data_IF_692503462332
#
_entry.id   IF_692503462332
#
_cell.length_a   1.000
_cell.length_b   1.000
_cell.length_c   1.000
_cell.angle_alpha   90.00
_cell.angle_beta   90.00
_cell.angle_gamma   90.00
#
_symmetry.space_group_name_H-M   'P 1'
#
loop_
_entity.id
_entity.type
_entity.pdbx_description
1 polymer ?
#
# COMPACT_ATOMS: atom_id res chain seq x y z
N UNK A 1 -25.11 -4.42 18.91
CA UNK A 1 -24.04 -4.13 17.35
C UNK A 1 -22.80 -4.38 17.22
N UNK A 2 -22.74 -5.82 16.72
CA UNK A 2 -21.78 -6.66 16.44
C UNK A 2 -20.62 -6.20 15.23
N UNK A 3 -19.81 -5.85 15.83
CA UNK A 3 -18.57 -5.11 14.66
C UNK A 3 -17.38 -6.22 14.82
N UNK A 4 -17.90 -6.66 13.01
CA UNK A 4 -17.23 -8.21 12.54
C UNK A 4 -15.78 -7.56 12.31
N UNK A 5 -15.12 -6.32 12.67
CA UNK A 5 -13.88 -5.95 12.65
C UNK A 5 -12.92 -5.98 13.63
N UNK A 6 -13.93 -5.73 14.91
CA UNK A 6 -12.87 -5.79 16.11
C UNK A 6 -11.37 -7.33 16.03
N UNK A 7 -11.68 -7.85 15.01
CA UNK A 7 -10.40 -8.52 15.22
C UNK A 7 -10.04 -8.45 13.60
N UNK A 8 -10.07 -7.58 12.78
CA UNK A 8 -9.76 -6.87 11.82
C UNK A 8 -7.82 -7.13 11.41
N UNK A 9 -7.64 -7.75 10.49
CA UNK A 9 -5.86 -8.43 10.84
C UNK A 9 -5.23 -7.20 9.71
N UNK A 10 -4.53 -6.77 9.97
CA UNK A 10 -3.46 -5.23 9.18
C UNK A 10 -2.07 -6.74 9.21
N UNK A 11 -1.66 -6.12 8.08
CA UNK A 11 -0.16 -6.58 7.48
C UNK A 11 0.35 -5.13 7.56
N UNK A 12 1.32 -4.91 8.11
CA UNK A 12 2.60 -3.67 7.70
C UNK A 12 3.27 -3.73 7.19
N UNK A 13 3.65 -3.80 5.53
CA UNK A 13 5.13 -4.32 5.29
C UNK A 13 5.92 -3.16 4.80
N UNK A 14 7.04 -3.10 5.96
CA UNK A 14 7.89 -1.74 5.36
C UNK A 14 9.59 -2.19 5.33
N UNK A 15 10.61 -1.28 5.19
CA UNK A 15 11.65 -1.65 4.43
C UNK A 15 12.61 -1.21 6.28
N UNK A 16 13.16 -2.34 6.11
CA UNK A 16 14.67 -2.00 7.55
C UNK A 16 15.78 -1.54 7.32
N UNK A 17 15.87 -1.42 6.14
CA UNK A 17 17.01 -0.76 4.89
C UNK A 17 17.11 1.20 5.15
N UNK A 18 16.53 1.37 5.41
CA UNK A 18 16.45 2.59 6.56
C UNK A 18 16.84 3.18 8.17
N UNK A 19 17.48 3.90 8.59
CA UNK A 19 17.40 4.19 9.57
C UNK A 19 16.60 4.91 10.24
N UNK A 20 15.31 3.96 10.31
CA UNK A 20 14.01 4.84 10.42
C UNK A 20 12.64 3.67 10.66
N UNK A 21 12.97 2.67 9.77
CA UNK A 21 11.80 1.42 8.98
C UNK A 21 11.29 0.98 10.35
N UNK A 22 11.86 0.92 11.46
CA UNK A 22 10.62 0.26 12.46
C UNK A 22 9.99 2.15 13.04
N UNK A 23 9.79 2.83 13.17
CA UNK A 23 9.66 3.95 13.09
C UNK A 23 8.58 4.40 11.92
N UNK A 24 8.45 4.23 11.06
CA UNK A 24 7.27 4.58 10.44
C UNK A 24 6.53 3.31 9.80
N UNK A 25 7.16 2.00 10.60
CA UNK A 25 6.14 1.00 10.92
C UNK A 25 5.03 1.26 12.12
N UNK A 26 5.83 1.73 13.27
CA UNK A 26 5.27 2.70 14.61
C UNK A 26 4.12 3.32 13.67
N UNK A 27 4.30 4.47 13.29
CA UNK A 27 3.68 5.49 12.97
C UNK A 27 2.04 5.06 12.23
N UNK A 28 2.66 3.93 11.10
CA UNK A 28 1.55 3.29 10.55
C UNK A 28 0.59 2.75 11.23
N UNK A 29 0.71 1.45 12.08
CA UNK A 29 0.57 1.23 13.06
C UNK A 29 -0.29 1.71 14.49
N UNK A 30 0.36 3.07 14.29
CA UNK A 30 -0.68 4.54 15.46
C UNK A 30 -2.00 4.47 14.42
N UNK A 31 -1.84 4.99 13.14
CA UNK A 31 -2.83 5.25 12.18
C UNK A 31 -4.18 4.12 12.68
N UNK A 32 -3.66 2.84 12.01
CA UNK A 32 -4.41 1.61 12.60
C UNK A 32 -5.32 1.64 14.08
N UNK A 33 -4.28 1.69 14.62
CA UNK A 33 -5.23 1.78 15.98
C UNK A 33 -6.06 3.06 16.44
N UNK A 34 -5.81 3.54 15.81
CA UNK A 34 -6.15 4.86 16.40
C UNK A 34 -7.84 4.72 15.51
N UNK A 35 -7.92 4.00 14.41
CA UNK A 35 -9.41 3.81 13.89
C UNK A 35 -9.98 2.42 13.84
N UNK A 36 -8.86 1.23 14.58
CA UNK A 36 -9.42 0.01 14.35
C UNK A 36 -8.77 -0.38 15.61
N UNK A 37 -9.31 0.09 16.96
CA UNK A 37 -8.24 -0.14 18.25
C UNK A 37 -8.22 -1.73 19.09
N UNK A 38 -9.20 -2.74 18.56
CA UNK A 38 -8.90 -3.84 19.08
C UNK A 38 -7.79 -5.00 17.82
N UNK A 39 -7.61 -4.59 16.20
CA UNK A 39 -6.93 -4.68 15.36
C UNK A 39 -5.66 -5.70 15.98
N UNK A 40 -5.65 -6.67 15.16
CA UNK A 40 -4.77 -7.66 15.10
C UNK A 40 -3.45 -6.84 13.90
N UNK A 41 -2.16 -5.98 14.06
CA UNK A 41 -1.24 -5.70 13.37
C UNK A 41 -0.18 -6.68 13.35
N UNK A 42 0.20 -6.99 12.21
CA UNK A 42 1.09 -7.98 11.80
C UNK A 42 2.35 -7.23 10.79
N UNK A 43 3.69 -6.93 11.71
CA UNK A 43 4.69 -6.49 10.98
C UNK A 43 5.04 -7.38 9.76
N UNK A 44 5.55 -6.95 8.77
CA UNK A 44 6.36 -7.84 7.51
C UNK A 44 7.41 -6.74 7.28
N UNK A 45 8.63 -7.54 7.21
CA UNK A 45 9.88 -6.75 7.12
C UNK A 45 10.42 -6.99 5.52
N UNK A 46 10.42 -6.06 4.44
CA UNK A 46 10.62 -6.48 2.78
C UNK A 46 12.39 -5.25 2.55
N UNK A 47 12.68 -6.00 1.94
CA UNK A 47 14.37 -5.45 1.58
C UNK A 47 14.55 -4.91 0.19
N UNK A 48 12.99 -5.18 -0.13
CA UNK A 48 12.94 -4.92 -1.55
C UNK A 48 13.15 -3.42 -2.48
N UNK A 49 13.32 -2.69 -2.75
CA UNK A 49 13.27 -1.09 -3.74
C UNK A 49 11.89 -1.63 -4.67
N UNK A 50 11.02 -0.19 -4.72
CA UNK A 50 11.48 0.83 -4.09
C UNK A 50 11.21 0.60 -3.12
N UNK A 51 11.62 1.35 -1.93
CA UNK A 51 11.67 1.47 -0.35
C UNK A 51 9.80 2.49 -0.24
N UNK A 52 8.82 1.18 0.47
CA UNK A 52 7.57 1.92 0.47
C UNK A 52 7.06 1.04 1.69
N UNK A 53 6.70 1.76 2.37
CA UNK A 53 5.22 1.04 3.43
C UNK A 53 3.96 0.89 3.07
N UNK A 54 3.40 -0.58 2.77
CA UNK A 54 2.17 -0.57 2.83
C UNK A 54 1.20 -1.39 3.57
N UNK A 55 0.36 -1.06 3.51
CA UNK A 55 -0.96 -1.45 4.78
C UNK A 55 -2.14 -2.32 4.23
N UNK A 56 -1.68 -3.22 3.89
CA UNK A 56 -2.85 -4.37 3.92
C UNK A 56 -3.88 -4.88 5.39
N UNK A 57 -5.02 -5.78 4.49
CA UNK A 57 -6.01 -5.66 5.53
C UNK A 57 -6.39 -7.11 4.96
N UNK A 58 -6.22 -8.47 5.89
CA UNK A 58 -6.63 -9.61 5.29
C UNK A 58 -7.85 -9.99 5.50
N UNK A 59 -8.94 -10.18 4.88
CA UNK A 59 -10.36 -10.78 5.55
C UNK A 59 -10.09 -12.07 5.65
N UNK A 60 -10.80 -12.66 7.09
CA UNK A 60 -11.14 -14.15 7.54
C UNK A 60 -11.46 -15.14 6.51
N UNK A 61 -12.25 -14.38 5.49
CA UNK A 61 -13.19 -15.32 4.84
C UNK A 61 -12.73 -15.79 3.37
N UNK A 62 -12.13 -14.48 2.52
CA UNK A 62 -11.60 -14.50 1.06
C UNK A 62 -10.01 -15.46 1.38
N UNK A 63 -9.56 -14.97 2.48
CA UNK A 63 -7.85 -15.17 2.84
C UNK A 63 -7.80 -14.09 2.19
N UNK A 64 -8.18 -13.23 1.27
CA UNK A 64 -7.18 -12.16 0.22
C UNK A 64 -6.45 -10.86 0.73
N UNK A 65 -5.63 -10.54 0.79
CA UNK A 65 -4.70 -9.26 0.93
C UNK A 65 -5.36 -8.15 0.61
N UNK A 66 -6.03 -7.19 0.64
CA UNK A 66 -6.48 -6.48 0.25
C UNK A 66 -5.56 -5.32 0.52
N UNK A 67 -5.08 -4.48 -0.58
CA UNK A 67 -4.09 -2.94 0.05
C UNK A 67 -5.33 -2.20 0.37
N UNK A 68 -4.92 -1.27 1.81
CA UNK A 68 -5.54 -0.72 1.86
C UNK A 68 -4.87 1.14 1.55
N UNK A 69 -3.46 1.29 1.41
CA UNK A 69 -2.65 2.12 1.30
C UNK A 69 -1.35 1.48 0.73
N UNK A 70 -0.37 2.54 0.26
CA UNK A 70 1.00 2.04 -0.06
C UNK A 70 1.50 3.78 -0.35
N UNK A 71 2.45 4.03 0.03
CA UNK A 71 3.55 5.23 -0.47
C UNK A 71 4.69 4.93 -0.26
N UNK A 72 5.64 6.30 0.10
CA UNK A 72 7.21 6.20 -0.10
C UNK A 72 7.61 6.13 1.39
N UNK A 73 8.33 5.53 2.05
CA UNK A 73 8.39 5.51 4.02
C UNK A 73 9.08 6.88 4.07
N UNK A 74 10.25 7.37 3.45
CA UNK A 74 10.34 8.20 3.47
C UNK A 74 8.96 9.65 4.12
N UNK A 75 8.13 9.61 3.33
CA UNK A 75 7.06 10.20 3.91
C UNK A 75 6.59 10.01 5.30
N UNK A 76 6.67 9.03 5.93
CA UNK A 76 6.65 9.02 6.93
C UNK A 76 7.62 9.24 8.22
N UNK A 77 9.00 9.61 7.51
CA UNK A 77 10.38 9.87 8.70
C UNK A 77 9.87 11.19 9.85
N UNK A 78 10.42 11.10 10.89
CA UNK A 78 10.00 12.14 11.70
C UNK A 78 10.88 13.55 11.75
N UNK A 79 12.17 13.19 10.90
CA UNK A 79 12.25 14.65 10.29
C UNK A 79 11.78 15.24 9.47
N UNK A 80 11.15 14.88 8.82
CA UNK A 80 9.39 15.13 7.62
C UNK A 80 8.45 15.39 8.37
N UNK A 81 8.26 16.15 9.36
CA UNK A 81 6.87 16.25 9.86
C UNK A 81 5.78 17.02 9.03
N UNK A 82 6.19 17.67 8.34
CA UNK A 82 5.12 18.00 7.55
C UNK A 82 4.52 17.11 6.46
N UNK A 83 5.53 16.09 5.98
CA UNK A 83 5.70 14.95 5.17
C UNK A 83 4.74 13.74 5.97
N UNK A 84 5.19 13.58 7.09
CA UNK A 84 4.30 12.70 7.92
C UNK A 84 2.90 13.10 8.52
N UNK A 85 2.52 14.10 9.00
CA UNK A 85 1.60 14.62 9.14
C UNK A 85 0.63 14.36 7.30
N UNK A 86 0.89 14.94 6.93
CA UNK A 86 -0.25 14.94 5.92
C UNK A 86 -0.22 13.16 4.85
N UNK A 87 0.68 12.27 5.30
CA UNK A 87 0.90 10.69 4.79
C UNK A 87 0.25 10.16 6.23
N UNK A 88 -0.08 10.45 7.29
CA UNK A 88 -0.69 10.14 8.43
C UNK A 88 -2.25 10.17 7.79
N UNK A 89 -2.73 11.53 8.13
CA UNK A 89 -3.44 11.89 7.62
C UNK A 89 -4.54 10.90 6.56
N UNK A 90 -3.75 10.81 5.27
CA UNK A 90 -4.22 10.02 4.26
C UNK A 90 -4.66 8.69 4.15
N UNK A 91 -3.56 7.51 5.16
CA UNK A 91 -3.76 6.93 5.76
C UNK A 91 -4.91 6.49 6.64
N UNK A 92 -5.45 7.41 7.26
CA UNK A 92 -6.83 7.65 8.38
C UNK A 92 -7.85 7.83 7.77
N UNK A 93 -7.75 8.57 6.59
CA UNK A 93 -8.92 8.74 5.60
C UNK A 93 -8.77 7.56 5.00
N UNK A 94 -8.21 7.10 4.20
CA UNK A 94 -8.10 5.43 4.03
C UNK A 94 -8.90 4.33 4.50
N UNK A 95 -8.51 4.37 5.82
CA UNK A 95 -8.88 3.45 6.93
C UNK A 95 -10.33 3.69 7.17
N UNK A 96 -10.56 5.04 7.38
CA UNK A 96 -12.03 5.28 7.73
C UNK A 96 -12.96 4.86 6.58
N UNK A 97 -12.56 4.94 5.09
CA UNK A 97 -13.21 5.11 4.09
C UNK A 97 -13.89 3.57 3.71
N UNK A 98 -12.43 2.58 4.46
CA UNK A 98 -12.82 0.91 4.77
C UNK A 98 -13.74 0.39 5.58
N UNK A 99 -13.88 1.33 6.71
CA UNK A 99 -14.55 0.93 7.63
C UNK A 99 -16.13 1.69 7.11
N UNK A 100 -16.14 2.55 6.42
CA UNK A 100 -17.79 2.78 5.80
C UNK A 100 -18.10 1.73 4.63
N UNK A 101 -17.33 1.05 3.83
CA UNK A 101 -17.76 0.39 3.05
C UNK A 101 -17.74 -0.92 3.52
N UNK A 102 -17.93 -1.26 4.63
CA UNK A 102 -18.39 -2.54 5.21
C UNK A 102 -19.04 -2.23 5.71
N UNK A 103 -19.60 -1.00 6.59
CA UNK A 103 -21.52 -1.34 6.90
C UNK A 103 -22.25 -0.80 5.93
N UNK A 104 -21.98 -0.76 4.71
CA UNK A 104 -22.86 -0.45 3.71
C UNK A 104 -22.90 -1.89 3.40
N UNK A 105 -22.04 -3.01 2.84
CA UNK A 105 -22.14 -4.22 2.60
C UNK A 105 -22.79 -5.09 3.34
N UNK A 106 -22.85 -4.68 4.51
CA UNK A 106 -23.85 -5.79 5.37
C UNK A 106 -25.17 -5.74 5.46
N UNK A 107 -25.83 -4.76 4.39
CA UNK A 107 -27.32 -4.30 4.98
C UNK A 107 -27.93 -4.35 3.49
N UNK A 108 -27.34 -5.43 2.71
CA UNK A 108 -27.62 -5.92 0.77
C UNK A 108 -27.34 -6.69 0.78
N UNK A 109 -27.86 -7.76 1.08
CA UNK A 109 -27.97 -9.02 1.53
C UNK A 109 -28.86 -10.14 1.60
N UNK A 110 -30.21 -8.98 1.50
CA UNK A 110 -31.70 -10.27 1.46
C UNK A 110 -31.90 -10.03 0.28
N UNK A 111 -32.72 -11.14 -0.61
CA UNK A 111 -32.88 -10.91 -2.27
C UNK A 111 -32.27 -11.20 -3.19
N UNK A 112 -31.90 -12.17 -4.01
CA UNK A 112 -31.84 -13.00 -4.41
C UNK A 112 -32.34 -14.63 -4.88
N UNK A 113 -33.02 -14.60 -4.60
CA UNK A 113 -33.93 -16.25 -4.87
C UNK A 113 -33.99 -16.74 -6.56
N UNK A 114 -33.15 -17.25 -7.23
CA UNK A 114 -33.41 -17.79 -8.30
C UNK A 114 -34.03 -16.85 -9.44
N UNK A 115 -33.05 -16.91 -10.67
CA UNK A 115 -33.43 -17.57 -12.10
C UNK A 115 -32.59 -18.02 -12.59
N UNK A 116 -32.68 -19.29 -12.99
CA UNK A 116 -31.30 -20.27 -13.78
C UNK A 116 -32.05 -19.70 -15.55
N UNK A 117 -31.10 -19.50 -16.10
CA UNK A 117 -30.98 -20.27 -17.53
C UNK A 117 -29.37 -20.15 -18.56
N UNK A 118 -29.38 -21.01 -19.24
CA UNK A 118 -28.60 -21.64 -20.04
C UNK A 118 -28.23 -20.67 -21.32
N UNK A 119 -26.97 -19.94 -21.56
CA UNK A 119 -27.00 -20.23 -23.13
C UNK A 119 -25.20 -20.13 -23.32
N UNK A 120 -25.36 -20.46 -24.94
CA UNK A 120 -23.74 -20.92 -25.48
C UNK A 120 -24.20 -20.41 -27.15
N UNK A 121 -23.11 -20.43 -27.91
CA UNK A 121 -21.84 -21.01 -27.53
C UNK A 121 -19.95 -19.99 -27.80
N UNK A 122 -19.72 -19.74 -28.71
CA UNK A 122 -18.42 -20.08 -29.29
C UNK A 122 -17.14 -18.94 -29.67
N UNK A 123 -15.95 -19.59 -29.43
CA UNK A 123 -14.80 -19.32 -30.43
C UNK A 123 -14.67 -18.05 -31.46
N UNK A 124 -14.10 -17.54 -31.05
CA UNK A 124 -12.83 -17.01 -32.43
C UNK A 124 -12.18 -15.58 -31.56
N UNK A 125 -10.84 -15.31 -31.93
CA UNK A 125 -9.62 -16.29 -32.59
C UNK A 125 -8.54 -15.22 -32.81
N UNK A 126 -7.46 -15.62 -31.85
CA UNK A 126 -6.25 -14.69 -32.36
C UNK A 126 -5.94 -13.15 -32.58
N UNK A 127 -5.11 -12.05 -32.17
CA UNK A 127 -3.96 -11.66 -32.27
C UNK A 127 -3.19 -11.50 -31.94
N UNK A 128 -1.90 -11.37 -32.76
CA UNK A 128 -0.52 -11.10 -31.95
C UNK A 128 0.22 -10.04 -30.88
N UNK A 129 0.77 -10.07 -30.64
CA UNK A 129 2.49 -9.71 -30.51
C UNK A 129 2.75 -8.40 -31.13
N UNK A 130 3.07 -7.58 -30.05
CA UNK A 130 4.24 -6.29 -30.31
C UNK A 130 4.66 -6.52 -29.02
N UNK A 131 5.89 -6.60 -28.61
CA UNK A 131 6.68 -5.91 -27.89
C UNK A 131 7.77 -5.00 -28.13
N UNK A 132 7.57 -3.51 -27.63
CA UNK A 132 8.48 -2.66 -27.90
C UNK A 132 9.80 -3.13 -26.90
N UNK A 133 11.17 -3.49 -27.96
CA UNK A 133 12.42 -3.24 -27.49
C UNK A 133 12.81 -2.43 -26.98
N UNK A 134 13.69 -2.45 -25.93
CA UNK A 134 15.05 -1.59 -24.73
C UNK A 134 15.51 -0.68 -25.85
N UNK A 135 15.74 0.72 -25.14
CA UNK A 135 16.94 1.55 -25.58
C UNK A 135 17.28 2.01 -24.43
N UNK A 136 18.70 1.59 -24.19
CA UNK A 136 19.63 1.76 -22.80
C UNK A 136 20.08 3.05 -23.47
N UNK A 137 20.40 4.62 -22.77
CA UNK A 137 21.72 4.96 -23.48
C UNK A 137 22.67 5.54 -22.28
N UNK A 138 23.38 5.30 -22.57
CA UNK A 138 24.48 5.19 -21.34
C UNK A 138 24.57 6.99 -21.72
N UNK A 139 24.95 7.88 -20.99
CA UNK A 139 25.56 8.99 -20.87
C UNK A 139 27.11 8.34 -19.66
N UNK A 140 27.86 8.58 -19.72
CA UNK A 140 29.20 8.86 -19.15
C UNK A 140 29.94 10.23 -19.49
N UNK A 141 31.05 10.43 -18.70
CA UNK A 141 31.46 11.35 -18.80
C UNK A 141 30.85 12.88 -19.09
N UNK A 142 31.99 13.91 -18.57
CA UNK A 142 33.21 14.20 -18.30
C UNK A 142 33.87 14.83 -16.80
N UNK A 143 35.03 14.71 -16.70
CA UNK A 143 35.92 15.58 -16.13
C UNK A 143 35.66 16.18 -14.61
N UNK A 144 35.58 16.74 -13.58
CA UNK A 144 36.96 17.08 -13.14
C UNK A 144 37.55 18.39 -13.77
N UNK A 145 37.70 19.26 -12.90
CA UNK A 145 38.92 19.95 -13.14
C UNK A 145 38.94 20.76 -11.71
N UNK A 146 40.29 20.90 -11.28
CA UNK A 146 40.57 21.54 -10.07
C UNK A 146 41.12 22.60 -9.93
N UNK A 147 40.92 24.27 -9.48
CA UNK A 147 41.24 25.19 -9.40
C UNK A 147 41.59 25.69 -8.17
N UNK A 148 42.78 25.78 -7.22
CA UNK A 148 42.71 27.25 -6.32
C UNK A 148 43.41 28.41 -6.81
N UNK A 149 43.45 29.33 -6.03
CA UNK A 149 44.02 30.34 -5.85
C UNK A 149 44.34 30.79 -4.16
N UNK A 150 45.74 30.51 -3.52
CA UNK A 150 46.48 31.07 -3.37
C UNK A 150 46.36 32.31 -2.86
N UNK A 151 46.68 32.34 -1.52
CA UNK A 151 46.44 34.26 -0.81
C UNK A 151 47.81 34.39 -1.05
N UNK A 152 48.34 36.05 -1.33
CA UNK A 152 49.09 36.27 -1.07
C UNK A 152 48.47 37.36 0.15
#
# INVERSE_FOLDING_TARGET
MNTNFDNARFTVTYSRNCDGGVQEMAAAAKCIRDVFPNSQIVSERTNSFPIKVIISVQDERDGDKKIVWSGKQQNLFEKYQSKRTKCMQRIKSKLVDLQKQQADSTTTKDNNTAQEQRQTIPTTRRTSLSSPTITSERRASVASLVALPVHA
#
